data_IF_908577934489
#
_entry.id   IF_908577934489
#
_cell.length_a   1.000
_cell.length_b   1.000
_cell.length_c   1.000
_cell.angle_alpha   90.00
_cell.angle_beta   90.00
_cell.angle_gamma   90.00
#
_symmetry.space_group_name_H-M   'P 1'
#
loop_
_entity.id
_entity.type
_entity.pdbx_description
1 polymer ?
#
# COMPACT_ATOMS: atom_id res chain seq x y z
N UNK A 1 12.74 5.01 -5.64
CA UNK A 1 12.28 3.70 -4.57
C UNK A 1 13.42 2.32 -4.56
N UNK A 2 13.51 1.95 -6.13
CA UNK A 2 14.70 0.73 -6.40
C UNK A 2 15.59 0.22 -5.39
N UNK A 3 16.45 1.63 -4.80
CA UNK A 3 17.41 0.99 -3.67
C UNK A 3 17.12 0.28 -2.28
N UNK A 4 15.72 0.84 -1.74
CA UNK A 4 15.51 0.16 -0.45
C UNK A 4 14.93 -0.98 -1.06
N UNK A 5 14.34 -1.52 -2.23
CA UNK A 5 13.78 -2.60 -2.65
C UNK A 5 14.50 -3.65 -2.81
N UNK A 6 16.13 -3.53 -3.21
CA UNK A 6 16.67 -4.35 -3.76
C UNK A 6 18.12 -4.32 -2.68
N UNK A 7 18.80 -3.23 -2.26
CA UNK A 7 19.51 -2.95 -0.81
C UNK A 7 19.35 -2.81 0.41
N UNK A 8 18.39 -2.58 1.04
CA UNK A 8 17.70 -1.96 1.98
C UNK A 8 18.09 -0.67 2.52
N UNK A 9 17.79 -0.69 3.72
CA UNK A 9 17.76 0.93 4.26
C UNK A 9 19.58 1.38 4.14
N UNK A 10 20.27 0.53 4.95
CA UNK A 10 21.80 0.86 4.80
C UNK A 10 22.19 1.45 3.92
N UNK A 11 21.77 0.76 2.70
CA UNK A 11 22.11 0.86 1.58
C UNK A 11 21.65 2.00 0.64
N UNK A 12 20.68 2.92 1.11
CA UNK A 12 19.47 4.20 0.75
C UNK A 12 20.46 5.02 1.21
N UNK A 13 21.58 5.31 0.41
CA UNK A 13 21.94 6.59 1.13
C UNK A 13 21.84 7.65 0.06
N UNK A 14 21.96 8.49 0.51
CA UNK A 14 21.39 10.00 -0.76
C UNK A 14 22.46 9.91 -2.30
N UNK A 15 23.55 9.44 -1.73
CA UNK A 15 24.53 8.74 -2.81
C UNK A 15 24.00 7.87 -3.57
N UNK A 16 23.43 6.75 -3.41
CA UNK A 16 23.27 5.49 -3.93
C UNK A 16 21.53 6.00 -4.31
N UNK A 17 20.82 6.79 -3.85
CA UNK A 17 19.55 7.26 -4.40
C UNK A 17 20.11 8.53 -5.46
N UNK A 18 20.72 9.07 -5.61
CA UNK A 18 21.13 10.10 -6.83
C UNK A 18 21.16 9.20 -7.70
N UNK A 19 22.60 8.19 -7.75
CA UNK A 19 23.06 7.07 -8.84
C UNK A 19 21.63 6.69 -9.74
N UNK A 20 21.12 5.98 -9.21
CA UNK A 20 19.91 5.09 -9.51
C UNK A 20 18.93 6.38 -9.76
N UNK A 21 18.96 7.35 -9.51
CA UNK A 21 17.57 8.44 -10.06
C UNK A 21 18.14 9.08 -11.25
N UNK A 22 19.83 8.70 -11.68
CA UNK A 22 20.48 9.76 -12.68
C UNK A 22 20.47 10.32 -12.57
N UNK A 23 20.50 11.51 -11.29
CA UNK A 23 20.30 12.81 -10.73
C UNK A 23 22.00 12.91 -10.46
N UNK A 24 22.28 13.79 -10.19
CA UNK A 24 23.51 14.25 -9.41
C UNK A 24 23.14 14.48 -7.82
N UNK A 25 24.29 14.43 -7.03
CA UNK A 25 23.85 14.44 -5.60
C UNK A 25 23.59 15.65 -5.33
N UNK A 26 24.05 17.10 -5.69
CA UNK A 26 23.92 18.05 -6.07
C UNK A 26 22.41 18.12 -6.19
N UNK A 27 21.97 17.89 -7.19
CA UNK A 27 20.81 17.70 -7.78
C UNK A 27 19.25 17.42 -6.78
N UNK A 28 19.85 16.07 -6.31
CA UNK A 28 19.00 15.20 -5.55
C UNK A 28 19.28 15.98 -3.89
N UNK A 29 20.30 16.68 -3.03
CA UNK A 29 20.68 17.80 -2.09
C UNK A 29 19.11 18.92 -2.26
N UNK A 30 19.08 19.39 -3.22
CA UNK A 30 18.34 20.42 -3.74
C UNK A 30 17.04 20.42 -3.23
N UNK A 31 16.34 19.63 -3.59
CA UNK A 31 15.06 18.58 -3.53
C UNK A 31 15.26 17.87 -2.18
N UNK A 32 15.63 17.53 -1.94
CA UNK A 32 15.88 16.57 -0.35
C UNK A 32 17.09 16.81 0.02
N UNK A 33 17.06 17.88 1.30
CA UNK A 33 18.06 18.01 2.00
C UNK A 33 18.85 16.90 2.86
N UNK A 34 18.07 16.04 3.02
CA UNK A 34 18.75 15.08 3.96
C UNK A 34 17.75 13.87 4.08
N UNK A 35 18.11 12.47 4.57
CA UNK A 35 17.86 11.54 4.02
C UNK A 35 16.05 11.57 4.49
N UNK A 36 15.97 11.90 5.93
CA UNK A 36 14.38 12.43 6.42
C UNK A 36 13.74 13.12 5.67
N UNK A 37 14.32 13.82 4.70
CA UNK A 37 13.24 14.75 3.74
C UNK A 37 12.96 14.08 2.78
N UNK A 38 13.61 12.79 2.23
CA UNK A 38 13.09 11.93 1.51
C UNK A 38 12.17 10.70 1.52
N UNK A 39 12.73 10.60 3.05
CA UNK A 39 11.52 9.68 3.59
C UNK A 39 10.22 10.19 3.99
N UNK A 40 10.29 11.63 4.31
CA UNK A 40 8.93 12.15 3.93
C UNK A 40 8.65 12.65 2.61
N UNK A 41 8.97 12.97 1.65
CA UNK A 41 8.62 12.96 0.24
C UNK A 41 8.12 11.15 -0.31
N UNK A 42 8.54 10.90 0.25
CA UNK A 42 8.07 9.10 -0.18
C UNK A 42 6.70 8.98 0.77
N UNK A 43 6.61 9.58 1.85
CA UNK A 43 5.67 9.25 2.99
C UNK A 43 4.02 10.35 1.84
N UNK A 44 4.53 11.61 1.56
CA UNK A 44 3.73 12.57 1.09
C UNK A 44 3.06 11.43 -0.07
N UNK A 45 4.13 11.11 -1.18
CA UNK A 45 3.58 10.30 -2.36
C UNK A 45 3.03 9.51 -2.12
N UNK A 46 3.35 8.35 -1.06
CA UNK A 46 2.46 7.19 -0.68
C UNK A 46 1.18 7.79 -0.49
N UNK A 47 1.10 8.52 0.22
CA UNK A 47 -0.71 9.22 1.19
C UNK A 47 -1.07 9.58 -0.58
N UNK A 48 -0.86 10.76 -1.26
CA UNK A 48 -1.02 10.53 -2.80
C UNK A 48 -1.94 9.81 -3.21
N UNK A 49 -1.06 8.28 -3.35
CA UNK A 49 -1.20 7.42 -4.34
C UNK A 49 -2.37 6.55 -3.78
N UNK A 50 -2.45 6.43 -2.39
CA UNK A 50 -3.38 5.72 -1.73
C UNK A 50 -4.66 6.56 -1.75
N UNK A 51 -4.83 7.91 -1.70
CA UNK A 51 -6.46 8.76 -1.77
C UNK A 51 -6.39 8.30 -3.52
N UNK A 52 -5.84 8.38 -4.53
CA UNK A 52 -6.49 8.56 -5.68
C UNK A 52 -7.06 6.39 -5.72
N UNK A 53 -6.30 5.85 -5.35
CA UNK A 53 -6.90 4.47 -4.98
C UNK A 53 -8.18 4.27 -4.21
N UNK A 54 -8.36 5.43 -3.34
CA UNK A 54 -9.52 5.12 -2.46
C UNK A 54 -10.67 5.90 -3.30
N UNK A 55 -10.25 7.19 -4.03
CA UNK A 55 -11.24 7.46 -4.86
C UNK A 55 -11.84 6.63 -5.84
N UNK A 56 -10.61 5.46 -6.83
CA UNK A 56 -11.52 4.64 -7.30
C UNK A 56 -11.95 3.51 -6.59
N UNK A 57 -11.89 3.35 -5.45
CA UNK A 57 -12.70 2.54 -4.91
C UNK A 57 -13.87 2.77 -4.39
N UNK A 58 -14.16 4.07 -4.27
CA UNK A 58 -15.54 4.43 -3.86
C UNK A 58 -16.15 4.61 -5.34
N UNK A 59 -15.68 4.59 -6.31
CA UNK A 59 -16.58 4.85 -7.75
C UNK A 59 -16.86 3.18 -8.41
N UNK A 60 -16.13 2.20 -7.57
CA UNK A 60 -16.09 0.99 -7.94
C UNK A 60 -17.46 0.46 -7.79
N UNK A 61 -18.29 0.11 -9.10
CA UNK A 61 -19.57 -0.54 -9.12
C UNK A 61 -19.76 -1.77 -8.44
N UNK A 62 -18.84 -2.06 -8.09
CA UNK A 62 -18.93 -3.68 -7.16
C UNK A 62 -19.34 -3.46 -5.56
N UNK A 63 -18.48 -1.90 -5.35
CA UNK A 63 -18.52 -1.28 -3.94
C UNK A 63 -17.23 -1.59 -3.40
N UNK A 64 -16.49 -0.79 -2.57
CA UNK A 64 -15.09 -0.61 -2.45
C UNK A 64 -15.03 -1.95 -1.21
N UNK A 65 -15.82 -2.74 -0.91
CA UNK A 65 -14.97 -4.67 0.09
C UNK A 65 -15.01 -5.41 -1.13
N UNK A 66 -15.65 -5.47 -2.48
CA UNK A 66 -15.12 -6.22 -3.79
C UNK A 66 -14.31 -5.13 -4.09
N UNK A 67 -14.31 -4.13 -4.35
CA UNK A 67 -13.05 -3.78 -5.17
C UNK A 67 -11.72 -4.39 -4.28
N UNK A 68 -11.71 -3.81 -2.95
CA UNK A 68 -10.60 -4.58 -2.41
C UNK A 68 -9.84 -5.64 -2.10
N UNK A 69 -10.59 -6.55 -2.50
CA UNK A 69 -10.20 -7.99 -2.41
C UNK A 69 -9.78 -7.98 -3.53
N UNK A 70 -10.42 -7.92 -4.70
CA UNK A 70 -9.99 -7.75 -5.69
C UNK A 70 -8.45 -7.08 -6.38
N UNK A 71 -8.33 -5.92 -5.96
CA UNK A 71 -7.39 -5.12 -5.56
C UNK A 71 -6.12 -5.29 -5.01
N UNK A 72 -6.51 -6.39 -4.12
CA UNK A 72 -5.41 -6.96 -3.20
C UNK A 72 -4.17 -7.79 -3.48
N UNK A 73 -3.25 -7.31 -4.62
CA UNK A 73 -2.83 -8.21 -5.68
C UNK A 73 -1.23 -7.18 -5.60
N UNK A 74 -0.37 -8.34 -5.61
CA UNK A 74 0.97 -7.18 -6.01
C UNK A 74 1.42 -7.52 -7.25
N UNK A 75 1.31 -6.08 -7.70
CA UNK A 75 1.74 -6.01 -9.35
C UNK A 75 2.71 -5.06 -9.83
N UNK A 76 3.57 -4.64 -8.70
CA UNK A 76 4.65 -3.36 -8.89
C UNK A 76 4.19 -2.24 -9.42
N UNK A 77 3.14 -1.93 -9.34
CA UNK A 77 2.69 -0.78 -9.57
C UNK A 77 3.90 0.31 -8.85
N UNK A 78 3.20 1.50 -8.85
CA UNK A 78 3.74 2.74 -8.05
C UNK A 78 3.37 2.62 -6.71
N UNK A 79 2.62 2.53 -6.52
CA UNK A 79 1.70 2.32 -5.11
C UNK A 79 2.14 0.91 -4.25
N UNK A 80 2.42 0.04 -4.78
CA UNK A 80 2.83 -1.27 -3.78
C UNK A 80 4.47 -1.44 -3.98
N UNK A 81 5.24 -0.31 -4.78
CA UNK A 81 7.14 0.16 -4.68
C UNK A 81 6.74 0.87 -3.57
N UNK A 82 5.87 1.79 -3.29
CA UNK A 82 6.18 3.15 -2.53
C UNK A 82 5.48 2.42 -0.95
N UNK A 83 4.31 1.40 -0.80
CA UNK A 83 4.16 0.58 0.51
C UNK A 83 5.26 -0.16 0.69
N UNK A 84 6.00 -1.30 0.22
CA UNK A 84 7.19 -2.02 0.27
C UNK A 84 8.28 -1.21 0.75
N UNK A 85 8.63 -0.31 -0.06
CA UNK A 85 9.47 1.04 0.64
C UNK A 85 9.73 1.09 1.86
N UNK A 86 8.10 1.83 2.30
CA UNK A 86 7.97 2.40 3.43
C UNK A 86 7.87 1.26 4.85
N UNK A 87 7.20 -0.25 3.98
CA UNK A 87 7.88 -1.29 5.15
C UNK A 87 8.25 -1.59 5.85
N UNK A 88 9.76 -1.42 4.81
CA UNK A 88 11.10 -2.13 5.07
C UNK A 88 12.06 -0.65 5.81
N UNK A 89 11.39 0.61 6.12
CA UNK A 89 11.72 1.74 7.04
C UNK A 89 11.01 1.75 7.98
N UNK A 90 9.63 1.31 8.25
CA UNK A 90 9.49 1.24 9.28
C UNK A 90 9.36 -0.26 10.46
N UNK A 91 10.01 -1.05 9.63
CA UNK A 91 11.27 -2.00 10.48
C UNK A 91 12.48 -2.07 11.43
N UNK A 92 13.02 -1.03 10.77
CA UNK A 92 13.82 -0.31 11.29
C UNK A 92 13.61 1.31 12.57
N UNK A 93 12.34 1.16 12.74
CA UNK A 93 11.49 2.22 13.83
C UNK A 93 11.62 3.44 13.04
N UNK A 94 11.52 3.85 11.58
CA UNK A 94 11.11 4.94 11.27
C UNK A 94 9.69 5.38 11.40
N UNK A 95 9.57 6.05 12.47
CA UNK A 95 8.47 7.24 13.13
C UNK A 95 7.78 7.45 11.94
N UNK A 96 8.08 8.61 10.65
CA UNK A 96 7.11 9.12 9.23
C UNK A 96 6.68 7.55 8.42
N UNK A 97 7.33 6.86 8.62
CA UNK A 97 7.09 5.54 7.20
C UNK A 97 5.67 4.86 8.66
N UNK A 98 6.12 4.38 9.88
CA UNK A 98 5.09 4.06 10.40
C UNK A 98 4.11 5.14 10.38
N UNK A 99 3.98 5.87 10.37
CA UNK A 99 2.72 7.00 10.33
C UNK A 99 1.82 6.96 8.97
N UNK A 100 2.33 7.01 7.61
CA UNK A 100 2.27 6.80 6.86
C UNK A 100 1.71 5.73 6.65
N UNK A 101 2.25 4.44 6.52
CA UNK A 101 1.39 3.40 6.80
C UNK A 101 0.00 3.47 7.41
N UNK A 102 0.18 3.95 8.49
CA UNK A 102 -1.31 3.71 9.22
C UNK A 102 -2.10 5.03 9.04
N UNK A 103 -1.97 5.87 7.89
CA UNK A 103 -2.88 6.78 7.15
C UNK A 103 -3.38 6.39 6.12
N UNK A 104 -3.11 5.34 5.25
CA UNK A 104 -3.32 4.68 4.06
C UNK A 104 -4.41 4.10 4.46
N UNK A 105 -4.08 3.08 5.28
CA UNK A 105 -4.46 1.81 5.93
C UNK A 105 -6.07 2.68 6.64
N UNK A 106 -6.14 3.40 6.74
CA UNK A 106 -7.20 4.24 8.00
C UNK A 106 -7.82 4.71 6.59
N UNK A 107 -7.72 5.35 5.82
CA UNK A 107 -8.00 5.76 4.30
C UNK A 107 -9.16 4.57 4.29
N UNK A 108 -7.89 3.66 3.78
CA UNK A 108 -8.91 2.61 2.92
C UNK A 108 -10.16 1.88 3.61
N UNK A 109 -9.56 1.74 5.41
CA UNK A 109 -10.68 1.15 6.45
C UNK A 109 -11.76 2.28 6.40
N UNK A 110 -11.17 3.58 6.15
CA UNK A 110 -12.97 4.64 6.32
C UNK A 110 -13.75 4.64 5.23
N UNK A 111 -13.05 4.05 4.07
CA UNK A 111 -14.18 4.03 2.80
C UNK A 111 -14.71 2.46 2.80
N UNK A 112 -14.00 1.52 3.17
CA UNK A 112 -14.57 0.19 3.61
C UNK A 112 -16.01 -0.06 4.37
N UNK A 113 -15.90 0.82 5.67
CA UNK A 113 -16.57 1.23 6.59
C UNK A 113 -17.94 1.90 6.10
N UNK A 114 -17.92 2.83 5.19
CA UNK A 114 -18.84 3.26 4.29
C UNK A 114 -19.71 2.43 3.68
N UNK A 115 -19.79 1.70 3.03
CA UNK A 115 -20.36 0.33 2.44
C UNK A 115 -20.43 -0.56 4.01
N UNK A 116 -19.68 -0.88 4.45
CA UNK A 116 -20.01 -2.26 5.80
C UNK A 116 -19.98 -1.92 6.72
N UNK A 117 -21.37 -1.66 7.63
CA UNK A 117 -21.72 -1.10 8.38
C UNK A 117 -21.72 -2.22 10.28
N UNK A 118 -21.22 -3.23 9.63
CA UNK A 118 -20.68 -4.19 10.90
C UNK A 118 -19.09 -3.72 10.94
N UNK A 119 -18.64 -3.27 12.00
CA UNK A 119 -17.15 -2.56 11.83
C UNK A 119 -16.53 -3.79 12.18
N UNK A 120 -17.02 -5.21 12.87
CA UNK A 120 -16.03 -6.32 12.45
C UNK A 120 -15.82 -7.16 11.36
N UNK A 121 -16.74 -7.05 10.65
CA UNK A 121 -16.68 -7.01 9.24
C UNK A 121 -16.09 -6.26 8.65
N UNK A 122 -16.06 -4.82 8.09
CA UNK A 122 -15.17 -4.11 8.15
C UNK A 122 -13.81 -4.69 8.07
N UNK A 123 -13.27 -4.75 9.25
CA UNK A 123 -11.90 -5.38 9.52
C UNK A 123 -11.80 -6.75 9.18
N UNK A 124 -12.68 -7.71 8.49
CA UNK A 124 -12.69 -8.92 8.35
C UNK A 124 -12.02 -8.82 6.86
N UNK A 125 -12.88 -7.81 6.19
CA UNK A 125 -12.29 -7.52 4.77
C UNK A 125 -11.57 -7.36 4.62
N UNK A 126 -10.46 -6.11 5.44
CA UNK A 126 -9.50 -5.24 5.33
C UNK A 126 -8.55 -6.29 5.69
N UNK A 127 -8.39 -7.33 6.84
CA UNK A 127 -7.50 -8.75 6.81
C UNK A 127 -7.31 -9.60 5.46
N UNK A 128 -9.15 -9.62 5.18
CA UNK A 128 -8.59 -10.82 4.21
C UNK A 128 -7.58 -9.94 3.02
N UNK A 129 -8.07 -8.89 2.71
CA UNK A 129 -7.30 -8.37 1.19
C UNK A 129 -5.90 -7.87 1.99
N UNK A 130 -5.33 -7.55 2.98
CA UNK A 130 -3.90 -7.17 3.45
C UNK A 130 -2.88 -8.58 3.50
N UNK A 131 -3.83 -9.86 3.70
CA UNK A 131 -3.73 -11.08 3.70
C UNK A 131 -2.88 -11.07 2.42
N UNK A 132 -4.16 -11.37 1.54
CA UNK A 132 -3.82 -11.71 0.13
C UNK A 132 -2.65 -10.63 -0.63
N UNK A 133 -2.63 -9.18 -0.26
CA UNK A 133 -1.26 -8.32 -1.02
C UNK A 133 0.15 -9.03 -0.03
N UNK A 134 -0.13 -8.93 0.90
CA UNK A 134 1.43 -9.17 1.57
C UNK A 134 1.65 -10.97 1.50
N UNK A 135 0.78 -11.64 1.04
CA UNK A 135 1.12 -13.09 0.81
C UNK A 135 1.77 -13.10 -0.45
N UNK A 136 1.39 -12.21 -1.75
CA UNK A 136 1.76 -12.07 -2.80
C UNK A 136 3.03 -11.09 -2.51
N UNK A 137 2.95 -10.31 -2.02
CA UNK A 137 4.04 -9.21 -2.07
C UNK A 137 5.41 -10.12 -1.41
N UNK A 138 5.42 -10.70 -0.64
CA UNK A 138 6.51 -11.56 0.04
C UNK A 138 7.18 -12.45 -1.02
N UNK A 139 5.39 -13.51 -1.32
CA UNK A 139 6.47 -14.71 -2.54
C UNK A 139 6.97 -14.30 -3.79
N UNK A 140 7.00 -12.85 -4.11
CA UNK A 140 7.69 -12.32 -5.00
C UNK A 140 7.04 -12.19 -6.41
N UNK A 141 5.73 -12.84 -6.58
CA UNK A 141 4.77 -13.10 -7.70
C UNK A 141 4.04 -12.12 -7.66
N UNK A 142 4.73 -11.18 -9.19
CA UNK A 142 3.88 -10.18 -9.92
C UNK A 142 2.77 -10.60 -10.32
N UNK A 143 1.62 -10.07 -10.33
CA UNK A 143 0.21 -10.59 -11.00
C UNK A 143 -0.65 -9.61 -11.08
N UNK A 144 -0.88 -9.24 -12.03
CA UNK A 144 -2.26 -7.96 -12.15
C UNK A 144 -3.51 -8.59 -12.16
N UNK A 145 -3.67 -9.87 -12.04
CA UNK A 145 -4.68 -10.55 -11.64
C UNK A 145 -5.06 -11.04 -10.48
N UNK A 146 -5.73 -11.18 -9.58
CA UNK A 146 -6.68 -11.30 -8.35
C UNK A 146 -6.14 -13.16 -8.51
N UNK A 147 -5.70 -13.97 -7.21
CA UNK A 147 -6.32 -15.48 -7.37
C UNK A 147 -6.92 -16.16 -7.92
N UNK A 148 -7.05 -17.29 -8.59
CA UNK A 148 -8.06 -18.05 -8.84
C UNK A 148 -9.22 -18.09 -7.96
N UNK A 149 -8.72 -18.07 -6.54
CA UNK A 149 -10.19 -18.61 -5.76
C UNK A 149 -10.65 -16.91 -5.15
N UNK A 150 -10.03 -15.98 -5.72
CA UNK A 150 -10.69 -14.36 -5.44
C UNK A 150 -12.26 -14.17 -5.27
N UNK A 151 -12.56 -15.23 -6.46
CA UNK A 151 -14.61 -15.39 -6.35
C UNK A 151 -15.04 -16.00 -5.59
N UNK A 152 -14.60 -16.97 -4.90
CA UNK A 152 -14.70 -17.21 -3.68
C UNK A 152 -14.92 -16.50 -2.39
N UNK A 153 -13.56 -16.16 -2.22
CA UNK A 153 -13.29 -14.81 -1.21
C UNK A 153 -14.44 -13.91 -1.09
N UNK A 154 -14.78 -13.46 -2.49
CA UNK A 154 -16.16 -12.25 -2.36
C UNK A 154 -16.75 -12.80 -2.06
N UNK A 155 -17.30 -14.25 -2.45
CA UNK A 155 -18.99 -14.86 -1.90
C UNK A 155 -18.66 -14.62 -0.76
N UNK A 156 -17.54 -15.13 0.27
CA UNK A 156 -17.66 -15.28 1.57
C UNK A 156 -18.11 -13.69 2.05
N UNK A 157 -17.44 -12.96 1.32
CA UNK A 157 -16.94 -11.12 1.74
C UNK A 157 -18.23 -10.89 1.69
N UNK A 158 -19.56 -11.05 0.44
CA UNK A 158 -20.64 -10.69 0.10
C UNK A 158 -21.26 -11.46 1.60
N UNK A 159 -21.41 -12.70 1.84
CA UNK A 159 -22.28 -13.53 2.99
C UNK A 159 -22.39 -12.42 4.67
N UNK A 160 -20.39 -11.66 4.96
CA UNK A 160 -20.00 -11.34 6.17
C UNK A 160 -20.40 -9.90 6.02
N UNK A 161 -20.67 -9.26 4.97
CA UNK A 161 -21.42 -7.76 4.76
C UNK A 161 -23.05 -7.93 4.75
N UNK A 162 -23.73 -9.11 4.00
CA UNK A 162 -25.15 -8.98 4.52
C UNK A 162 -25.79 -8.96 5.45
N UNK A 163 -27.08 -8.83 6.06
CA UNK A 163 -27.45 -8.67 6.85
C UNK A 163 -27.35 -9.40 7.65
N UNK A 164 -26.90 -9.47 8.93
CA UNK A 164 -27.00 -10.99 9.86
C UNK A 164 -28.47 -11.18 10.04
N UNK A 165 -28.76 -12.72 9.78
CA UNK A 165 -30.54 -13.30 10.14
C UNK A 165 -30.35 -12.91 11.57
#
# INVERSE_FOLDING_TARGET
>A
MTILLEQGERAATLEAVAATAGVSKGGLLYHFPSKDALVEGLAEHLEALAAEDVEVMNAAPEGPAAYYIRTSVYADTPLDRAIVALTRLSQTANPRAQQALRRIHQGWFEALSEEVSDPAAARAVMLIGDGLYYGAAMSGETSETPPEDVDELLDLVRKLIGPSD
#
